data_IF_238901280398
#
_entry.id   IF_238901280398
#
_cell.length_a   1.000
_cell.length_b   1.000
_cell.length_c   1.000
_cell.angle_alpha   90.00
_cell.angle_beta   90.00
_cell.angle_gamma   90.00
#
_symmetry.space_group_name_H-M   'P 1'
#
loop_
_entity.id
_entity.type
_entity.pdbx_description
1 polymer ?
#
# COMPACT_ATOMS: atom_id res chain seq x y z
N UNK A 1 -13.46 13.28 4.43
CA UNK A 1 -13.59 11.70 3.36
C UNK A 1 -11.65 11.07 4.25
N UNK A 2 -11.31 10.10 4.92
CA UNK A 2 -10.25 9.47 5.40
C UNK A 2 -9.21 10.31 4.54
N UNK A 3 -9.46 9.58 3.11
CA UNK A 3 -8.05 9.79 2.17
C UNK A 3 -8.31 11.07 1.59
N UNK A 4 -8.71 12.44 2.06
CA UNK A 4 -8.49 13.93 1.97
C UNK A 4 -7.70 14.13 2.82
N UNK A 5 -7.82 13.73 3.98
CA UNK A 5 -6.68 14.13 4.70
C UNK A 5 -5.14 13.57 5.10
N UNK A 6 -5.06 12.79 3.91
CA UNK A 6 -4.02 12.10 3.79
C UNK A 6 -3.05 12.99 3.19
N UNK A 7 -1.56 12.98 3.92
CA UNK A 7 -0.54 14.10 3.34
C UNK A 7 0.18 13.30 2.45
N UNK A 8 0.91 14.06 1.46
CA UNK A 8 1.75 13.78 0.39
C UNK A 8 2.96 12.47 0.97
N UNK A 9 3.42 12.08 -0.04
CA UNK A 9 4.39 11.06 0.71
C UNK A 9 3.69 10.09 2.03
N UNK A 10 2.49 10.06 1.74
CA UNK A 10 2.23 9.14 3.33
C UNK A 10 1.01 7.88 2.48
N UNK A 11 0.91 6.68 3.43
CA UNK A 11 -0.31 6.05 3.27
C UNK A 11 -0.89 5.68 4.20
N UNK A 12 -1.79 4.78 3.77
CA UNK A 12 -3.11 4.72 4.85
C UNK A 12 -3.46 2.97 4.09
N UNK A 13 -3.73 2.59 5.34
CA UNK A 13 -4.33 1.16 4.89
C UNK A 13 -6.05 1.39 5.37
N UNK A 14 -6.76 1.31 4.70
CA UNK A 14 -8.56 1.10 4.84
C UNK A 14 -8.91 -0.36 4.99
N UNK A 15 -8.80 -0.93 6.63
CA UNK A 15 -8.50 -2.63 6.81
C UNK A 15 -10.25 -3.19 6.40
N UNK A 16 -11.14 -2.24 6.55
CA UNK A 16 -12.10 -3.12 6.39
C UNK A 16 -12.88 -3.21 4.86
N UNK A 17 -11.77 -2.36 3.20
CA UNK A 17 -12.14 -2.41 2.55
C UNK A 17 -10.88 -3.66 1.61
N UNK A 18 -9.65 -3.57 2.00
CA UNK A 18 -8.58 -4.27 2.04
C UNK A 18 -8.05 -3.06 0.78
N UNK A 19 -7.48 -2.29 1.39
CA UNK A 19 -7.34 -0.76 0.49
C UNK A 19 -5.81 -0.09 0.87
N UNK A 20 -5.00 -0.29 -0.06
CA UNK A 20 -3.91 0.69 0.65
C UNK A 20 -3.82 2.03 -0.62
N UNK A 21 -3.52 2.91 0.51
CA UNK A 21 -3.97 4.37 0.13
C UNK A 21 -2.54 5.40 -0.18
N UNK A 22 -1.71 5.65 -0.95
CA UNK A 22 -0.52 6.26 -1.13
C UNK A 22 -0.92 7.45 -1.85
N UNK A 23 -0.52 8.62 -1.22
CA UNK A 23 -0.76 10.19 -1.84
C UNK A 23 0.93 10.46 -2.51
N UNK A 24 0.75 10.63 -3.29
CA UNK A 24 2.77 11.18 -4.25
C UNK A 24 2.86 12.31 -3.73
N UNK A 25 3.79 12.58 -4.06
CA UNK A 25 4.90 13.72 -3.51
C UNK A 25 4.31 15.28 -4.44
N UNK A 26 3.33 14.87 -5.66
CA UNK A 26 2.21 15.56 -6.38
C UNK A 26 0.75 15.67 -6.18
N UNK A 27 0.98 15.28 -5.25
CA UNK A 27 -0.43 14.93 -4.62
C UNK A 27 -1.75 14.01 -5.35
N UNK A 28 -1.57 13.56 -5.76
CA UNK A 28 -2.05 12.14 -6.58
C UNK A 28 -1.93 10.66 -5.51
N UNK A 29 -3.56 10.54 -5.85
CA UNK A 29 -4.14 9.69 -4.77
C UNK A 29 -4.16 7.97 -5.39
N UNK A 30 -3.09 7.23 -4.91
CA UNK A 30 -3.12 5.90 -5.87
C UNK A 30 -3.63 4.79 -4.77
N UNK A 31 -4.45 3.98 -5.27
CA UNK A 31 -5.29 3.18 -4.32
C UNK A 31 -4.80 1.63 -5.15
N UNK A 32 -4.01 0.48 -3.84
CA UNK A 32 -3.84 -0.60 -4.76
C UNK A 32 -4.65 -1.16 -3.49
N UNK A 33 -4.86 -2.56 -3.70
CA UNK A 33 -4.94 -3.92 -2.83
C UNK A 33 -3.75 -3.70 -1.82
N UNK A 34 -4.51 -4.06 -0.43
CA UNK A 34 -3.74 -4.06 0.52
C UNK A 34 -3.18 -5.46 0.82
N UNK A 35 -3.77 -6.46 0.06
CA UNK A 35 -3.71 -8.22 0.39
C UNK A 35 -2.37 -8.24 -0.05
N UNK A 36 -1.22 -8.95 0.79
CA UNK A 36 -0.05 -9.46 -0.03
C UNK A 36 -0.28 -10.70 -0.51
N UNK A 37 0.42 -10.47 -1.82
CA UNK A 37 0.42 -11.72 -3.09
C UNK A 37 0.66 -12.57 -2.75
N UNK A 38 1.69 -12.59 -1.48
CA UNK A 38 2.41 -13.83 -1.49
C UNK A 38 1.57 -14.83 -0.26
N UNK A 39 0.91 -14.33 0.65
CA UNK A 39 0.41 -14.83 1.34
C UNK A 39 -1.29 -14.78 2.26
N UNK A 40 -1.34 -13.60 1.47
CA UNK A 40 -2.92 -12.79 1.61
C UNK A 40 -2.92 -11.96 3.09
N UNK A 41 -1.90 -11.55 3.68
CA UNK A 41 -1.49 -10.99 4.98
C UNK A 41 -1.76 -9.13 4.40
N UNK A 42 -2.31 -8.29 5.02
CA UNK A 42 -2.20 -7.05 4.96
C UNK A 42 -1.27 -6.62 5.12
N UNK A 43 -0.39 -5.37 4.23
CA UNK A 43 0.16 -4.63 4.59
C UNK A 43 0.37 -3.58 5.29
N UNK A 44 1.21 -3.09 5.81
CA UNK A 44 0.99 -2.04 6.41
C UNK A 44 2.15 -0.90 5.90
N UNK A 45 1.83 0.33 6.03
CA UNK A 45 2.49 1.53 5.71
C UNK A 45 3.87 1.81 6.44
N UNK A 46 5.17 1.73 5.95
CA UNK A 46 6.34 2.25 6.92
C UNK A 46 6.68 3.63 6.23
N UNK A 47 6.26 4.24 7.11
CA UNK A 47 6.50 5.82 6.68
C UNK A 47 8.25 6.21 6.43
N UNK A 48 8.90 5.42 7.36
CA UNK A 48 10.29 5.89 7.53
C UNK A 48 10.92 5.05 6.38
N UNK A 49 10.28 4.44 5.90
CA UNK A 49 11.36 3.89 4.93
C UNK A 49 10.46 4.25 3.15
N UNK A 50 9.27 4.59 3.46
CA UNK A 50 8.19 4.64 2.13
C UNK A 50 8.12 3.67 1.44
N UNK A 51 7.56 2.61 2.04
CA UNK A 51 7.14 1.36 1.42
C UNK A 51 6.34 0.68 2.57
N UNK A 52 5.61 -0.53 1.48
CA UNK A 52 4.91 -1.06 2.06
C UNK A 52 5.21 -2.27 2.77
N UNK A 53 5.07 -2.71 4.05
CA UNK A 53 5.39 -3.88 4.34
C UNK A 53 4.71 -5.00 4.69
N UNK A 54 4.72 -5.89 4.50
CA UNK A 54 4.03 -7.42 4.87
C UNK A 54 4.51 -8.00 6.31
N UNK A 55 3.84 -8.26 7.00
CA UNK A 55 4.30 -8.16 8.31
C UNK A 55 4.71 -9.83 8.21
N UNK A 56 3.84 -10.93 7.73
CA UNK A 56 3.90 -12.48 7.64
C UNK A 56 4.99 -12.77 7.65
N UNK A 57 6.01 -12.35 6.41
CA UNK A 57 7.22 -12.69 5.82
C UNK A 57 8.59 -11.75 5.39
N UNK A 58 7.85 -10.38 5.69
CA UNK A 58 8.80 -9.74 5.23
C UNK A 58 8.91 -8.77 3.95
N UNK A 59 7.94 -9.52 2.91
CA UNK A 59 7.94 -8.49 1.61
C UNK A 59 7.71 -7.48 1.74
N UNK A 60 7.90 -6.65 0.88
CA UNK A 60 8.37 -4.79 0.43
C UNK A 60 7.77 -4.47 -0.76
N UNK A 61 7.02 -3.39 -0.51
CA UNK A 61 6.54 -3.03 -2.19
C UNK A 61 6.76 -1.64 -2.21
N UNK A 62 6.91 -1.36 -3.52
CA UNK A 62 6.72 0.05 -3.57
C UNK A 62 5.77 1.35 -3.13
N UNK A 63 5.57 2.43 -3.00
CA UNK A 63 4.46 2.98 -2.42
C UNK A 63 3.28 2.85 -3.84
N UNK A 64 3.35 2.63 -4.66
CA UNK A 64 2.77 1.92 -6.23
C UNK A 64 1.93 0.83 -6.22
N UNK A 65 2.56 -0.16 -5.14
CA UNK A 65 2.52 -1.45 -5.21
C UNK A 65 3.95 -2.29 -6.09
N UNK A 66 4.71 -2.39 -6.47
CA UNK A 66 5.99 -2.84 -6.94
C UNK A 66 6.77 -3.33 -6.13
N UNK A 67 6.97 -4.80 -6.38
CA UNK A 67 7.82 -5.63 -5.48
C UNK A 67 9.16 -5.16 -5.37
N UNK A 68 9.28 -4.72 -4.01
CA UNK A 68 11.01 -4.46 -3.89
C UNK A 68 11.91 -5.93 -3.39
N UNK A 69 11.31 -6.74 -2.44
CA UNK A 69 11.47 -7.51 -1.95
C UNK A 69 10.59 -8.87 -1.49
N UNK A 70 11.31 -10.23 -1.94
CA UNK A 70 9.86 -11.52 -1.67
C UNK A 70 10.00 -11.49 -0.33
N UNK A 71 9.66 -12.71 0.16
CA UNK A 71 9.01 -13.48 -1.05
C UNK A 71 7.92 -13.17 -2.34
N UNK A 72 7.39 -12.36 -1.91
CA UNK A 72 6.34 -12.05 -2.75
C UNK A 72 6.52 -11.73 -4.19
N UNK A 73 6.46 -11.94 -5.16
CA UNK A 73 6.91 -11.69 -6.75
C UNK A 73 5.60 -11.34 -7.55
N UNK A 74 5.09 -11.35 -7.12
CA UNK A 74 3.75 -10.22 -8.01
C UNK A 74 3.34 -8.69 -7.37
N UNK A 75 3.22 -7.36 -8.21
CA UNK A 75 3.10 -6.47 -7.25
C UNK A 75 1.39 -6.80 -6.57
N UNK A 76 1.31 -5.23 -5.92
CA UNK A 76 0.09 -5.25 -5.30
C UNK A 76 -0.70 -4.61 -6.47
N UNK A 77 -2.10 -5.17 -7.17
CA UNK A 77 -3.02 -4.71 -7.96
C UNK A 77 -3.68 -3.36 -7.99
N UNK A 78 -3.78 -2.29 -8.51
CA UNK A 78 -4.18 -1.27 -8.45
C UNK A 78 -5.59 -1.43 -8.43
N UNK A 79 -6.68 -0.53 -7.58
CA UNK A 79 -7.51 -0.74 -7.41
C UNK A 79 -8.51 0.70 -7.28
N UNK A 80 -9.74 0.82 -7.54
CA UNK A 80 -10.35 1.98 -7.68
C UNK A 80 -10.41 2.37 -6.68
N UNK A 81 -9.97 4.13 -5.75
CA UNK A 81 -9.94 4.95 -4.79
C UNK A 81 -11.66 5.16 -4.40
N UNK A 82 -11.40 4.35 -3.08
CA UNK A 82 -13.07 4.50 -2.49
C UNK A 82 -13.66 5.85 -1.50
N UNK A 83 -14.56 6.10 -1.96
CA UNK A 83 -15.47 7.41 -1.89
C UNK A 83 -15.23 7.32 -0.65
#
# INVERSE_FOLDING_TARGET
>A
MPNDDLQKEKGLVLKDRHVALYRDGQGDLHAITSICTHRGCDVGWNDQDKVWDCPCHGSRFSPTGEVIRGPAVQPLAAVDVPD
#
